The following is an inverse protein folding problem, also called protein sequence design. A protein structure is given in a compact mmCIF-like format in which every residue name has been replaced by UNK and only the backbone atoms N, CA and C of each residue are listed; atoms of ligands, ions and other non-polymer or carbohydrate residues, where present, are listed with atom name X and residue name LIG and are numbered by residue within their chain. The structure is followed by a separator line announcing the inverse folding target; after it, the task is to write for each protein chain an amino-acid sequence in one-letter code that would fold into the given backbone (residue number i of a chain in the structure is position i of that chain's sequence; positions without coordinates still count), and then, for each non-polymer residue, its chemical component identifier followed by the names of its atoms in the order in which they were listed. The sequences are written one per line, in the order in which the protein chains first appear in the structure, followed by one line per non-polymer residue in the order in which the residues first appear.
data_IF_394607896038
#
_entry.id   IF_394607896038
#
_cell.length_a   1.000
_cell.length_b   1.000
_cell.length_c   1.000
_cell.angle_alpha   90.00
_cell.angle_beta   90.00
_cell.angle_gamma   90.00
#
_symmetry.space_group_name_H-M   'P 1'
#
loop_
_entity.id
_entity.type
_entity.pdbx_description
1 polymer ?
#
# COMPACT_ATOMS: atom_id res chain seq x y z
N UNK A 1 -6.18 17.95 2.38
CA UNK A 1 -6.32 16.68 1.53
C UNK A 1 -8.23 16.39 0.81
N UNK A 2 -8.09 15.83 -0.05
CA UNK A 2 -9.30 15.36 -0.69
C UNK A 2 -9.60 13.88 -1.25
N UNK A 3 -8.09 13.66 -1.34
CA UNK A 3 -7.77 12.04 -1.60
C UNK A 3 -6.65 11.51 -0.40
N UNK A 4 -6.88 10.03 -0.21
CA UNK A 4 -6.10 9.73 0.20
C UNK A 4 -5.83 8.27 0.11
N UNK A 5 -4.88 7.99 -0.14
CA UNK A 5 -3.83 6.43 -0.42
C UNK A 5 -3.49 6.17 1.08
N UNK A 6 -4.64 4.59 0.94
CA UNK A 6 -4.15 3.68 2.47
C UNK A 6 -4.04 1.78 1.52
N UNK A 7 -3.35 1.50 2.13
CA UNK A 7 -2.54 0.65 1.74
C UNK A 7 -1.14 -0.30 2.58
N UNK A 8 -0.79 -0.89 2.18
CA UNK A 8 0.92 -1.52 3.07
C UNK A 8 1.99 -0.99 1.99
N UNK A 9 3.32 -1.48 2.44
CA UNK A 9 4.59 -1.10 1.98
C UNK A 9 4.79 -0.93 0.03
N UNK A 10 3.64 -1.84 -0.79
CA UNK A 10 3.15 -1.36 -1.89
C UNK A 10 2.87 0.19 -2.33
N UNK A 11 1.70 -0.11 -1.62
CA UNK A 11 1.25 1.39 -1.70
C UNK A 11 1.85 2.61 -1.52
N UNK A 12 2.76 2.55 -0.17
CA UNK A 12 3.97 3.34 0.23
C UNK A 12 5.09 3.47 -1.06
N UNK A 13 5.41 2.40 -1.92
CA UNK A 13 6.41 2.44 -2.64
C UNK A 13 6.18 2.83 -4.06
N UNK A 14 4.30 2.70 -4.35
CA UNK A 14 3.64 3.10 -5.79
C UNK A 14 3.17 4.05 -5.88
N UNK A 15 2.29 4.73 -5.04
CA UNK A 15 1.68 5.54 -4.77
C UNK A 15 2.35 7.10 -4.79
N UNK A 16 3.11 8.38 -6.17
CA UNK A 16 3.52 9.25 -6.32
C UNK A 16 2.07 10.18 -5.80
N UNK A 17 1.74 11.06 -4.49
CA UNK A 17 0.81 12.12 -4.88
C UNK A 17 0.78 12.92 -5.89
N UNK A 18 1.84 13.74 -5.88
CA UNK A 18 2.35 14.50 -7.13
C UNK A 18 2.49 14.14 -8.55
N UNK A 19 2.48 12.69 -9.20
CA UNK A 19 1.66 12.25 -9.97
C UNK A 19 0.77 11.81 -10.15
N UNK A 20 -0.02 11.80 -9.06
CA UNK A 20 -1.80 11.39 -9.38
C UNK A 20 -2.40 12.54 -9.40
N UNK A 21 -2.20 13.73 -8.43
CA UNK A 21 -2.60 15.17 -8.18
C UNK A 21 -2.60 15.96 -9.98
N UNK A 22 -1.19 15.60 -10.53
CA UNK A 22 -1.37 16.22 -11.91
C UNK A 22 -1.88 15.71 -12.79
N UNK A 23 -2.77 14.77 -12.47
CA UNK A 23 -3.34 13.61 -13.67
C UNK A 23 -5.14 13.58 -13.17
N UNK A 24 -5.12 13.22 -12.16
CA UNK A 24 -6.60 13.35 -11.56
C UNK A 24 -7.11 14.76 -11.41
N UNK A 25 -6.22 15.82 -11.04
CA UNK A 25 -7.08 16.99 -10.56
C UNK A 25 -7.45 16.74 -9.07
N UNK A 26 -6.94 16.35 -8.17
CA UNK A 26 -6.64 15.93 -6.75
C UNK A 26 -5.79 16.11 -6.02
N UNK A 27 -5.96 16.79 -4.19
CA UNK A 27 -4.68 16.45 -3.43
C UNK A 27 -5.07 15.87 -2.82
N UNK A 28 -2.95 14.79 -2.91
CA UNK A 28 -3.61 13.66 -2.71
C UNK A 28 -2.36 13.49 -1.44
N UNK A 29 -2.72 12.43 -0.01
CA UNK A 29 -1.77 12.02 0.72
C UNK A 29 -1.71 10.85 0.41
N UNK A 30 -0.74 10.10 0.49
CA UNK A 30 -0.36 8.74 0.87
C UNK A 30 0.24 8.67 2.28
N UNK A 31 -0.89 7.50 2.61
CA UNK A 31 -0.77 7.28 4.35
C UNK A 31 -0.24 5.93 4.35
N UNK A 32 -0.30 5.36 3.33
CA UNK A 32 0.30 3.75 3.47
C UNK A 32 1.39 3.66 4.32
N UNK A 33 1.65 2.70 5.12
CA UNK A 33 2.45 2.08 6.07
C UNK A 33 3.16 0.37 6.31
N UNK A 34 4.41 1.03 6.14
CA UNK A 34 4.90 -0.79 5.66
C UNK A 34 4.07 -1.90 7.02
N UNK A 35 3.75 -3.32 6.28
CA UNK A 35 3.61 -4.28 7.26
C UNK A 35 1.69 -3.78 7.68
N UNK A 36 1.31 -2.57 7.11
CA UNK A 36 -0.16 -1.70 7.42
C UNK A 36 -0.90 -3.27 7.02
N UNK A 37 -1.75 -3.64 7.91
CA UNK A 37 -2.98 -4.84 7.73
C UNK A 37 -4.09 -3.89 7.32
N UNK A 38 -5.10 -4.39 6.49
CA UNK A 38 -6.46 -3.92 6.07
C UNK A 38 -7.24 -3.62 7.50
N UNK A 39 -7.09 -4.01 8.70
CA UNK A 39 -7.77 -3.26 9.87
C UNK A 39 -6.97 -1.89 10.29
N UNK A 40 -5.69 -2.04 9.86
CA UNK A 40 -4.83 -0.80 10.17
C UNK A 40 -5.41 0.29 9.16
N UNK A 41 -5.65 0.22 8.04
CA UNK A 41 -6.01 0.60 6.61
C UNK A 41 -7.65 1.11 7.34
N UNK A 42 -7.94 0.82 8.10
CA UNK A 42 -9.60 1.15 8.23
C UNK A 42 -9.27 2.29 9.45
N UNK A 43 -8.56 1.79 10.31
CA UNK A 43 -8.32 3.24 11.27
C UNK A 43 -7.37 4.62 10.82
N UNK A 44 -6.64 3.80 9.98
CA UNK A 44 -5.66 5.30 9.30
C UNK A 44 -6.93 6.00 8.31
N UNK A 45 -7.55 5.46 7.91
CA UNK A 45 -8.71 6.07 7.37
C UNK A 45 -9.93 7.21 7.98
N UNK A 46 -10.28 6.31 9.20
CA UNK A 46 -10.81 7.17 9.95
C UNK A 46 -10.00 8.31 10.23
N UNK A 47 -9.03 8.15 11.19
CA UNK A 47 -8.52 9.47 11.46
C UNK A 47 -8.03 10.10 10.55
N UNK A 48 -7.96 9.76 9.13
CA UNK A 48 -7.39 10.83 8.24
C UNK A 48 -8.69 11.67 8.38
N UNK A 49 -9.97 11.31 8.07
CA UNK A 49 -11.09 11.73 7.41
C UNK A 49 -11.36 12.75 8.77
N UNK A 50 -11.19 12.24 10.11
CA UNK A 50 -11.60 13.23 11.22
C UNK A 50 -10.43 14.84 11.13
N UNK A 51 -9.71 14.79 10.07
CA UNK A 51 -9.08 16.10 10.00
C UNK A 51 -9.20 16.63 8.74
N UNK A 52 -9.40 15.60 8.09
CA UNK A 52 -9.38 16.32 6.56
C UNK A 52 -10.53 15.97 5.67
N UNK A 53 -10.78 16.95 4.90
CA UNK A 53 -12.62 16.30 4.05
C UNK A 53 -12.44 15.29 3.37
N UNK A 54 -12.04 14.36 3.02
CA UNK A 54 -11.46 13.36 2.23
C UNK A 54 -12.86 13.06 1.30
N UNK A 55 -12.90 13.30 0.05
CA UNK A 55 -14.09 12.71 -0.87
C UNK A 55 -13.65 11.31 -1.68
N UNK A 56 -12.49 10.76 -1.79
CA UNK A 56 -11.91 9.76 -2.98
C UNK A 56 -11.03 8.99 -1.59
N UNK A 57 -10.95 7.67 -1.54
CA UNK A 57 -10.27 6.64 -0.98
C UNK A 57 -9.65 6.13 -1.79
N UNK A 58 -8.05 6.14 -1.99
CA UNK A 58 -7.47 4.61 -2.81
C UNK A 58 -6.80 3.58 -2.04
N UNK A 59 -7.99 2.55 -2.12
CA UNK A 59 -7.40 1.18 -0.87
C UNK A 59 -6.90 0.81 -2.07
N UNK A 60 -5.52 0.36 -1.50
CA UNK A 60 -4.32 -0.79 -2.25
C UNK A 60 -4.49 -1.90 -2.00
N UNK A 61 -4.59 -3.20 -2.46
CA UNK A 61 -5.09 -4.26 -2.24
C UNK A 61 -4.19 -5.42 -2.17
N UNK A 62 -3.37 -4.91 -0.98
CA UNK A 62 -1.68 -5.75 -0.94
C UNK A 62 -2.00 -7.35 -0.73
N UNK A 63 -2.08 -8.49 -1.53
CA UNK A 63 -2.43 -9.68 -1.47
C UNK A 63 -1.68 -10.72 -0.56
N UNK A 64 -0.43 -9.94 0.18
CA UNK A 64 -0.32 -10.72 1.45
C UNK A 64 -0.83 -10.82 2.47
N UNK A 65 -1.66 -9.37 2.84
CA UNK A 65 -2.46 -9.15 4.11
C UNK A 65 -4.13 -9.48 3.89
N UNK A 66 -3.98 -9.95 2.96
CA UNK A 66 -6.06 -10.27 2.87
C UNK A 66 -6.18 -12.17 2.84
N UNK A 67 -5.13 -12.73 2.18
CA UNK A 67 -4.67 -13.94 1.71
C UNK A 67 -3.88 -14.68 3.21
N UNK A 68 -2.80 -14.27 3.50
CA UNK A 68 -1.82 -14.59 4.46
C UNK A 68 -1.74 -13.43 5.71
N UNK A 69 -2.82 -12.90 6.35
CA UNK A 69 -2.55 -11.86 7.67
C UNK A 69 -1.63 -12.66 8.29
N UNK A 70 -1.04 -10.92 9.00
CA UNK A 70 -0.13 -11.80 9.83
C UNK A 70 -0.75 -12.27 11.17
N UNK A 71 -0.31 -13.31 11.85
CA UNK A 71 -0.94 -13.52 13.53
C UNK A 71 -0.42 -12.91 14.48
N UNK A 72 0.35 -12.19 14.06
CA UNK A 72 1.17 -11.13 15.42
C UNK A 72 1.60 -10.08 14.50
N UNK A 73 1.36 -8.74 15.03
CA UNK A 73 1.87 -7.45 14.99
C UNK A 73 2.18 -6.63 16.22
N UNK A 74 3.47 -5.98 15.33
CA UNK A 74 3.91 -5.75 17.04
C UNK A 74 4.80 -4.21 16.41
N UNK A 75 5.31 -4.02 15.52
CA UNK A 75 5.78 -2.93 14.77
C UNK A 75 5.39 -1.95 14.70
N UNK A 76 3.92 -2.37 13.95
CA UNK A 76 3.25 -1.61 12.65
C UNK A 76 1.97 -0.45 13.31
N UNK A 77 1.38 -1.73 14.67
CA UNK A 77 0.41 -1.09 15.16
C UNK A 77 1.08 -0.01 16.28
N UNK A 78 1.93 -0.30 16.74
CA UNK A 78 2.86 0.77 17.87
C UNK A 78 3.38 1.66 17.02
N UNK A 79 3.59 1.59 15.76
CA UNK A 79 3.74 3.21 15.34
C UNK A 79 2.48 3.54 14.93
N UNK A 80 1.45 3.03 14.71
CA UNK A 80 0.45 3.63 14.02
C UNK A 80 -0.46 4.41 15.57
N UNK A 81 -0.67 3.75 16.28
CA UNK A 81 -0.67 4.16 17.44
C UNK A 81 -0.16 5.43 18.30
N UNK A 82 1.15 5.30 18.09
CA UNK A 82 1.53 6.46 18.24
C UNK A 82 1.68 7.88 17.21
N UNK A 83 1.23 7.84 15.79
CA UNK A 83 1.05 8.98 15.52
C UNK A 83 -0.34 9.38 15.60
N UNK A 84 -1.20 9.04 15.98
CA UNK A 84 -2.81 9.51 16.31
C UNK A 84 -2.64 10.04 17.49
N UNK A 85 -3.53 11.30 17.58
CA UNK A 85 -3.31 12.20 18.31
C UNK A 85 -4.25 11.65 19.79
N UNK A 86 -3.70 12.17 20.53
CA UNK A 86 -4.20 11.41 22.47
C UNK A 86 -5.74 11.82 22.55
N UNK A 87 -6.00 12.94 21.88
CA UNK A 87 -7.60 13.16 21.93
C UNK A 87 -8.64 12.29 21.20
N UNK A 88 -7.66 11.76 19.88
CA UNK A 88 -8.76 10.87 18.96
C UNK A 88 -9.21 10.10 19.83
N UNK A 89 -10.54 9.61 19.50
CA UNK A 89 -11.42 8.56 19.55
C UNK A 89 -11.15 7.24 19.02
N UNK A 90 -10.46 7.61 17.90
CA UNK A 90 -10.20 6.51 17.02
C UNK A 90 -8.68 5.94 17.19
N UNK A 91 -7.87 6.54 18.06
CA UNK A 91 -6.58 5.91 18.45
C UNK A 91 -6.65 4.87 19.88
N UNK A 92 -8.09 5.57 20.73
CA UNK A 92 -8.62 4.29 21.96
C UNK A 92 -9.33 3.04 20.95
N UNK A 93 -9.85 3.35 20.04
CA UNK A 93 -10.73 2.30 19.81
C UNK A 93 -9.66 1.26 18.72
N UNK A 94 -9.17 1.91 18.21
CA UNK A 94 -7.83 1.25 18.06
C UNK A 94 -6.71 0.50 18.62
N UNK A 95 -6.25 0.77 19.75
CA UNK A 95 -6.14 0.15 20.94
C UNK A 95 -6.41 -1.13 21.46
N UNK A 96 -7.73 -0.60 21.59
CA UNK A 96 -8.77 -1.59 22.17
C UNK A 96 -8.86 -3.06 20.92
N UNK A 97 -9.05 -2.49 20.26
CA UNK A 97 -9.20 -3.54 18.40
C UNK A 97 -8.07 -4.21 18.60
N UNK A 98 -6.32 -4.18 19.52
CA UNK A 98 -5.29 -4.50 19.42
C UNK A 98 -5.20 -5.05 20.24
N UNK A 99 -5.17 -4.77 21.56
CA UNK A 99 -5.15 -5.21 23.54
C UNK A 99 -4.45 -6.72 22.83
N UNK A 100 -4.98 -7.41 22.74
CA UNK A 100 -4.40 -8.97 22.27
C UNK A 100 -2.88 -9.04 21.98
N UNK A 101 -2.57 -7.84 21.31
CA UNK A 101 -1.34 -8.07 20.14
C UNK A 101 -0.21 -6.26 20.65
N UNK A 102 -1.00 -5.82 21.40
CA UNK A 102 -0.02 -4.78 22.06
C UNK A 102 0.12 -4.72 23.32
N UNK A 103 1.16 -4.29 23.48
CA UNK A 103 1.80 -4.72 25.04
C UNK A 103 1.45 -3.14 25.37
N UNK A 104 0.27 -3.27 26.40
CA UNK A 104 -0.23 -1.79 27.06
C UNK A 104 0.88 -1.04 27.07
N UNK A 105 1.52 -1.43 28.40
CA UNK A 105 2.59 -0.42 28.85
C UNK A 105 3.08 0.59 27.43
N UNK A 106 2.97 0.25 26.88
CA UNK A 106 4.03 0.48 25.00
C UNK A 106 2.79 2.01 24.84
N UNK A 107 1.99 1.74 24.66
CA UNK A 107 0.71 2.94 24.68
C UNK A 107 1.20 3.90 25.31
N UNK A 108 1.46 3.87 26.41
CA UNK A 108 1.93 5.10 27.83
C UNK A 108 3.53 5.26 27.33
N UNK A 109 4.25 4.52 27.54
CA UNK A 109 5.83 4.52 27.58
C UNK A 109 6.40 4.65 26.11
N UNK A 110 5.94 4.38 24.88
CA UNK A 110 6.29 4.61 23.91
C UNK A 110 7.72 3.51 23.53
N UNK A 111 7.81 2.44 24.62
CA UNK A 111 8.94 1.39 24.57
C UNK A 111 9.36 1.10 23.82
N UNK A 112 8.80 0.40 22.79
CA UNK A 112 9.05 -0.41 21.05
C UNK A 112 9.28 0.53 20.46
N UNK A 113 8.71 1.85 20.50
CA UNK A 113 9.11 3.10 19.12
C UNK A 113 10.44 3.12 19.77
N UNK A 114 10.86 3.55 21.12
CA UNK A 114 11.87 4.01 21.55
C UNK A 114 12.98 3.10 21.90
N UNK A 115 13.68 2.63 21.25
CA UNK A 115 14.83 1.23 21.60
C UNK A 115 15.69 2.48 22.32
N UNK A 116 15.76 2.09 23.32
CA UNK A 116 16.65 2.43 24.29
C UNK A 116 17.74 1.69 24.55
N UNK A 117 19.15 1.93 24.11
CA UNK A 117 20.27 1.41 23.70
C UNK A 117 21.63 2.30 24.70
N UNK A 118 21.82 1.84 25.67
CA UNK A 118 22.67 3.06 26.85
C UNK A 118 24.22 2.94 26.09
N UNK A 119 24.61 2.08 25.39
CA UNK A 119 26.11 2.15 24.53
C UNK A 119 25.64 3.34 23.48
N UNK A 120 24.48 3.88 23.08
CA UNK A 120 24.40 4.72 21.55
C UNK A 120 23.94 5.97 22.39
N UNK A 121 24.19 6.01 23.59
CA UNK A 121 23.26 6.98 24.27
C UNK A 121 24.45 8.61 23.87
N UNK A 122 25.53 8.01 23.86
CA UNK A 122 26.75 9.33 23.85
C UNK A 122 26.27 10.04 22.11
N UNK A 123 26.54 8.94 21.47
CA UNK A 123 26.37 9.20 19.85
C UNK A 123 24.50 9.89 19.49
N UNK A 124 23.87 9.32 20.02
CA UNK A 124 22.84 9.39 19.48
C UNK A 124 21.95 11.17 20.45
N UNK A 125 23.10 11.77 21.74
CA UNK A 125 23.03 13.08 22.35
C UNK A 125 23.81 14.38 21.03
N UNK A 126 25.23 13.49 20.94
CA UNK A 126 26.28 14.41 20.02
C UNK A 126 25.36 14.25 18.57
N UNK A 127 24.66 13.78 17.90
CA UNK A 127 24.25 13.43 16.89
C UNK A 127 23.00 14.45 16.70
N UNK A 128 22.22 14.25 17.56
CA UNK A 128 20.70 15.55 18.11
C UNK A 128 21.35 16.92 18.16
N UNK A 129 22.69 17.43 18.76
CA UNK A 129 22.86 18.48 19.23
C UNK A 129 23.73 18.95 17.71
N UNK A 130 24.31 17.96 17.02
CA UNK A 130 24.67 18.48 15.65
C UNK A 130 24.22 19.80 14.50
N UNK A 131 25.17 20.45 14.35
CA UNK A 131 24.40 21.48 13.20
C UNK A 131 23.41 20.36 12.21
N UNK A 132 24.40 19.70 11.48
CA UNK A 132 23.38 18.99 10.31
C UNK A 132 21.95 18.34 10.63
N UNK A 133 22.35 17.79 12.05
CA UNK A 133 20.69 16.96 12.46
C UNK A 133 19.75 18.24 12.74
N UNK A 134 20.04 19.48 13.09
CA UNK A 134 19.29 20.76 13.06
C UNK A 134 18.76 21.45 12.33
N UNK A 135 19.66 21.67 11.36
CA UNK A 135 19.19 22.00 9.76
C UNK A 135 18.98 20.98 8.94
N UNK A 136 18.47 19.96 8.84
CA UNK A 136 18.41 18.49 8.10
C UNK A 136 17.08 18.99 7.62
N UNK A 137 16.85 18.76 6.32
CA UNK A 137 15.57 19.21 5.75
C UNK A 137 14.98 17.96 5.17
N UNK A 138 13.63 18.28 5.71
CA UNK A 138 12.69 16.56 5.72
C UNK A 138 12.85 15.96 4.58
N UNK A 139 13.08 16.09 3.59
CA UNK A 139 13.25 15.89 2.18
C UNK A 139 14.20 15.64 1.60
N UNK A 140 15.22 15.61 2.03
CA UNK A 140 17.15 14.92 2.50
C UNK A 140 17.03 13.61 3.21
N UNK A 141 15.98 13.61 3.94
CA UNK A 141 16.05 12.35 5.00
C UNK A 141 16.05 10.44 3.89
N UNK A 142 16.89 9.62 4.29
CA UNK A 142 16.91 8.50 3.53
C UNK A 142 16.71 8.36 4.69
N UNK A 143 15.36 7.04 4.71
CA UNK A 143 14.79 6.05 5.17
C UNK A 143 14.53 4.93 4.29
N UNK A 144 14.90 3.50 5.02
CA UNK A 144 14.96 2.29 4.54
C UNK A 144 15.05 1.98 2.93
N UNK A 145 16.38 2.75 2.59
CA UNK A 145 16.16 2.99 1.15
C UNK A 145 15.88 4.01 0.80
N UNK A 146 15.09 4.47 1.04
CA UNK A 146 13.80 5.61 0.42
C UNK A 146 14.10 7.00 0.77
N UNK A 147 14.22 8.18 -0.66
CA UNK A 147 14.24 9.50 -0.02
C UNK A 147 12.67 9.89 0.19
N UNK A 148 12.27 10.95 0.87
CA UNK A 148 11.27 11.56 1.63
C UNK A 148 11.37 12.67 0.03
N UNK A 149 9.59 11.93 -0.28
CA UNK A 149 9.57 13.07 -1.80
C UNK A 149 7.95 13.74 -1.18
N UNK A 150 7.93 13.67 -0.43
CA UNK A 150 6.71 14.72 0.45
C UNK A 150 5.52 13.56 0.39
N UNK A 151 4.19 14.38 1.02
CA UNK A 151 2.63 14.01 1.22
C UNK A 151 2.94 12.28 1.30
N UNK A 152 4.13 11.86 2.26
CA UNK A 152 3.71 10.41 2.84
C UNK A 152 4.58 9.72 1.73
N UNK A 153 5.09 10.01 0.56
CA UNK A 153 5.69 9.16 -0.33
C UNK A 153 7.04 9.18 -0.03
N UNK A 154 7.90 8.12 -0.38
CA UNK A 154 9.35 8.02 -0.58
C UNK A 154 9.82 7.29 -1.57
N UNK A 155 10.47 7.91 -2.47
CA UNK A 155 11.54 7.42 -3.80
C UNK A 155 12.53 6.44 -3.58
N UNK A 156 12.19 5.59 -3.96
CA UNK A 156 12.98 4.37 -3.73
C UNK A 156 14.32 4.20 -4.81
N UNK A 157 15.73 3.86 -4.88
CA UNK A 157 16.08 4.35 -5.70
C UNK A 157 16.46 2.64 -6.48
N UNK A 158 16.60 2.87 -7.76
CA UNK A 158 16.51 1.44 -8.43
C UNK A 158 17.43 0.70 -7.77
N UNK A 159 17.85 -0.56 -7.76
CA UNK A 159 18.62 -1.57 -7.44
C UNK A 159 19.11 -2.13 -7.93
N UNK A 160 20.82 -2.76 -8.60
CA UNK A 160 21.24 -2.93 -9.43
C UNK A 160 21.83 -4.47 -9.10
N UNK A 161 21.16 -5.53 -9.90
CA UNK A 161 21.41 -7.19 -9.49
C UNK A 161 20.12 -7.91 -9.26
N UNK A 162 20.38 -8.99 -9.23
CA UNK A 162 19.72 -10.29 -8.62
C UNK A 162 18.23 -8.83 -7.53
N UNK A 163 16.92 -9.78 -7.30
CA UNK A 163 16.51 -9.26 -6.50
C UNK A 163 15.93 -10.12 -5.58
N UNK A 164 16.16 -9.63 -4.37
CA UNK A 164 15.97 -10.61 -3.44
C UNK A 164 14.46 -10.64 -3.10
N UNK A 165 14.11 -11.86 -2.36
CA UNK A 165 12.80 -12.25 -1.51
C UNK A 165 12.22 -13.53 -2.78
N UNK A 166 12.52 -13.86 -3.21
CA UNK A 166 12.12 -15.32 -4.41
C UNK A 166 11.62 -16.27 -3.01
N UNK A 167 12.66 -17.06 -1.94
CA UNK A 167 12.18 -17.69 -1.22
C UNK A 167 10.79 -17.58 -0.45
N UNK A 168 9.94 -16.34 -0.40
CA UNK A 168 8.64 -15.95 0.41
C UNK A 168 8.12 -15.98 -0.45
N UNK A 169 8.19 -15.90 -1.58
CA UNK A 169 6.60 -15.88 -2.68
C UNK A 169 5.96 -16.93 -2.82
N UNK A 170 6.18 -18.51 -2.59
CA UNK A 170 5.77 -19.38 -2.50
C UNK A 170 4.91 -19.52 -1.06
N UNK A 171 5.20 -19.00 -0.01
CA UNK A 171 4.51 -19.33 1.41
C UNK A 171 2.97 -18.28 0.54
N UNK A 172 3.45 -17.43 0.25
CA UNK A 172 2.20 -16.29 0.06
C UNK A 172 1.84 -16.54 -1.68
N UNK A 173 1.91 -17.58 -1.85
CA UNK A 173 1.24 -18.14 -3.18
C UNK A 173 -0.06 -18.45 -3.25
N UNK A 174 -1.22 -17.90 -3.68
CA UNK A 174 -2.67 -17.98 -3.65
C UNK A 174 -3.40 -19.13 -4.79
N UNK A 175 -2.57 -20.80 -4.52
CA UNK A 175 -2.80 -21.12 -5.61
C UNK A 175 -4.25 -21.80 -5.70
N UNK A 176 -5.12 -21.08 -5.20
CA UNK A 176 -6.55 -21.27 -5.26
C UNK A 176 -7.27 -20.31 -5.28
N UNK A 177 -8.89 -20.12 -5.34
CA UNK A 177 -9.60 -18.69 -5.05
C UNK A 177 -10.43 -19.35 -3.45
N UNK A 178 -9.45 -18.88 -2.92
CA UNK A 178 -9.96 -19.12 -1.29
C UNK A 178 -10.38 -17.70 -0.99
N UNK A 179 -11.64 -17.96 -0.20
CA UNK A 179 -12.28 -17.05 0.53
C UNK A 179 -11.74 -16.22 1.70
N UNK A 180 -11.91 -14.93 1.50
CA UNK A 180 -11.00 -14.32 2.22
C UNK A 180 -12.39 -14.24 3.29
N UNK A 181 -11.75 -14.75 4.47
CA UNK A 181 -12.14 -14.84 6.08
C UNK A 181 -11.57 -14.30 7.32
N UNK A 182 -12.14 -13.90 8.36
CA UNK A 182 -11.13 -13.52 9.48
C UNK A 182 -11.81 -12.18 9.67
N UNK A 183 -10.66 -11.23 10.27
CA UNK A 183 -10.48 -10.00 10.15
C UNK A 183 -10.11 -9.27 8.49
N UNK A 184 -9.54 -9.78 7.85
CA UNK A 184 -9.57 -9.03 6.61
C UNK A 184 -10.72 -8.72 6.21
N UNK A 185 -11.95 -9.92 6.03
CA UNK A 185 -13.15 -9.29 6.09
C UNK A 185 -13.90 -8.62 6.26
N UNK A 186 -13.92 -8.62 7.49
CA UNK A 186 -14.72 -7.93 8.87
C UNK A 186 -14.26 -6.28 8.55
N UNK A 187 -12.70 -6.26 8.26
CA UNK A 187 -12.08 -4.72 7.82
C UNK A 187 -12.45 -4.41 6.34
N UNK A 188 -12.55 -4.86 5.66
CA UNK A 188 -12.76 -4.49 4.09
C UNK A 188 -14.70 -4.03 4.31
N UNK A 189 -14.96 -5.09 4.73
CA UNK A 189 -16.32 -4.49 4.93
C UNK A 189 -16.32 -2.94 5.71
N UNK A 190 -16.16 -2.98 7.04
CA UNK A 190 -16.34 -1.56 7.56
C UNK A 190 -15.54 -0.45 6.59
N UNK A 191 -14.52 -0.53 5.84
CA UNK A 191 -14.01 0.30 5.28
C UNK A 191 -15.03 0.30 3.82
N UNK A 192 -15.40 0.02 3.11
CA UNK A 192 -16.65 -0.32 2.34
C UNK A 192 -17.93 0.66 2.92
N UNK A 193 -18.42 0.02 4.05
CA UNK A 193 -19.18 0.81 4.75
C UNK A 193 -19.01 2.42 5.66
N UNK A 194 -18.34 2.81 5.73
CA UNK A 194 -17.12 3.77 6.27
C UNK A 194 -17.61 4.75 4.92
N UNK A 195 -16.83 4.53 3.92
CA UNK A 195 -16.94 5.40 2.55
C UNK A 195 -18.19 5.76 2.13
N UNK A 196 -19.03 4.99 2.29
CA UNK A 196 -20.62 4.89 1.49
C UNK A 196 -21.20 5.66 2.79
N UNK A 197 -21.02 4.97 4.19
CA UNK A 197 -21.92 6.22 4.77
C UNK A 197 -21.42 7.67 5.12
N UNK A 198 -20.37 8.17 4.70
CA UNK A 198 -19.52 9.40 4.34
C UNK A 198 -19.78 10.21 2.75
N UNK A 199 -20.37 9.43 1.89
CA UNK A 199 -20.36 10.24 0.77
C UNK A 199 -19.01 10.37 -0.21
N UNK A 200 -18.16 8.99 0.52
CA UNK A 200 -17.01 8.99 0.23
C UNK A 200 -16.46 7.91 -0.92
N UNK A 201 -16.48 8.15 -2.10
CA UNK A 201 -15.91 7.34 -3.16
C UNK A 201 -14.59 6.22 -3.21
N UNK A 202 -14.85 5.14 -2.95
CA UNK A 202 -13.86 4.12 -2.75
C UNK A 202 -13.63 3.53 -4.03
N UNK A 203 -11.93 3.64 -4.17
CA UNK A 203 -11.18 3.21 -5.77
C UNK A 203 -10.22 1.97 -5.29
N UNK A 204 -10.74 0.85 -5.24
CA UNK A 204 -9.84 -0.10 -4.98
C UNK A 204 -8.89 -1.03 -6.10
N UNK A 205 -7.57 -0.55 -6.21
CA UNK A 205 -6.61 -0.65 -6.48
C UNK A 205 -5.32 -1.69 -6.40
N UNK A 206 -5.12 -2.40 -7.25
CA UNK A 206 -3.65 -3.66 -7.05
C UNK A 206 -2.59 -3.07 -7.72
N UNK A 207 -1.54 -2.67 -7.11
CA UNK A 207 -0.50 -2.13 -7.60
C UNK A 207 0.35 -2.89 -8.25
N UNK A 208 1.04 -3.22 -9.68
CA UNK A 208 2.05 -3.99 -10.23
C UNK A 208 2.83 -4.75 -9.16
N UNK A 209 3.16 -6.29 -9.52
CA UNK A 209 4.29 -6.43 -8.53
C UNK A 209 5.28 -6.96 -9.45
N UNK A 210 6.20 -7.46 -8.72
CA UNK A 210 7.44 -7.89 -10.28
C UNK A 210 7.32 -8.86 -10.83
N UNK A 211 7.06 -8.52 -12.31
CA UNK A 211 6.34 -9.32 -13.80
C UNK A 211 7.25 -10.97 -13.20
N UNK A 212 7.86 -11.36 -13.16
CA UNK A 212 8.18 -12.44 -12.95
C UNK A 212 7.73 -13.59 -11.61
N UNK A 213 7.22 -12.55 -10.72
CA UNK A 213 6.65 -13.29 -9.31
C UNK A 213 5.12 -13.53 -9.81
N UNK A 214 4.34 -12.55 -10.88
CA UNK A 214 3.04 -12.74 -11.07
C UNK A 214 2.42 -14.38 -10.97
N UNK A 215 2.82 -15.03 -11.47
CA UNK A 215 2.02 -16.54 -11.96
C UNK A 215 3.08 -17.45 -11.05
N UNK A 216 4.58 -16.78 -10.10
CA UNK A 216 4.39 -18.07 -8.90
C UNK A 216 3.21 -17.81 -7.75
N UNK A 217 2.81 -16.19 -7.70
CA UNK A 217 1.99 -16.11 -6.48
C UNK A 217 0.49 -16.29 -7.28
N UNK A 218 0.32 -16.41 -8.01
CA UNK A 218 -1.38 -17.00 -8.87
C UNK A 218 -2.22 -15.63 -8.64
N UNK A 219 -1.63 -14.42 -9.11
CA UNK A 219 -2.15 -13.25 -8.95
C UNK A 219 -3.49 -13.31 -10.09
N UNK A 220 -4.06 -14.29 -10.54
CA UNK A 220 -5.48 -14.07 -11.59
C UNK A 220 -6.10 -14.96 -9.98
N UNK A 221 -5.80 -15.79 -9.05
CA UNK A 221 -6.72 -16.43 -7.82
C UNK A 221 -6.95 -15.17 -7.05
N UNK A 222 -5.94 -14.05 -6.90
CA UNK A 222 -5.80 -13.00 -6.05
C UNK A 222 -6.92 -11.76 -6.75
N UNK A 223 -6.79 -11.74 -7.70
CA UNK A 223 -7.70 -10.79 -8.38
C UNK A 223 -9.03 -11.35 -8.78
N UNK A 224 -9.32 -12.81 -8.84
CA UNK A 224 -10.60 -13.28 -9.27
C UNK A 224 -11.57 -13.38 -8.28
N UNK A 225 -11.05 -13.47 -6.58
CA UNK A 225 -11.40 -12.97 -5.33
C UNK A 225 -11.94 -11.73 -4.74
N UNK A 226 -10.72 -11.00 -4.87
CA UNK A 226 -11.10 -9.61 -4.95
C UNK A 226 -12.40 -8.86 -5.68
N UNK A 227 -11.79 -9.00 -7.06
CA UNK A 227 -13.06 -8.46 -7.85
C UNK A 227 -14.13 -9.17 -7.78
N UNK A 228 -14.21 -10.25 -7.32
CA UNK A 228 -15.53 -10.50 -6.76
C UNK A 228 -16.47 -10.05 -5.24
N UNK A 229 -15.30 -10.15 -4.04
CA UNK A 229 -15.99 -9.89 -3.02
C UNK A 229 -16.23 -7.91 -3.26
N UNK A 230 -15.33 -7.26 -3.93
CA UNK A 230 -15.90 -5.61 -4.18
C UNK A 230 -17.10 -5.05 -5.06
N UNK A 231 -17.21 -5.94 -6.08
CA UNK A 231 -17.89 -6.26 -7.32
C UNK A 231 -19.36 -6.57 -6.49
N UNK A 232 -19.08 -7.75 -5.62
CA UNK A 232 -20.47 -7.73 -4.51
C UNK A 232 -20.71 -6.66 -3.82
N UNK A 233 -19.83 -5.67 -3.64
CA UNK A 233 -20.51 -4.53 -2.86
C UNK A 233 -20.56 -3.08 -3.16
N UNK A 234 -20.16 -3.42 -4.63
CA UNK A 234 -20.52 -1.78 -5.40
C UNK A 234 -18.91 -0.70 -5.77
N UNK A 235 -18.13 -1.93 -5.10
CA UNK A 235 -16.54 -1.13 -5.15
C UNK A 235 -16.52 -1.29 -6.72
N UNK A 236 -15.31 -0.52 -7.26
CA UNK A 236 -14.46 0.00 -8.34
C UNK A 236 -13.12 -1.18 -7.95
N UNK A 237 -12.77 -1.68 -8.81
CA UNK A 237 -11.13 -2.39 -8.22
C UNK A 237 -10.76 -2.55 -9.89
N UNK A 238 -9.92 -1.88 -9.78
CA UNK A 238 -8.88 -1.64 -10.76
C UNK A 238 -7.21 -2.70 -10.89
N UNK A 239 -7.03 -3.20 -10.97
CA UNK A 239 -5.31 -4.94 -11.16
C UNK A 239 -4.71 -4.12 -11.99
N UNK A 240 -3.57 -3.69 -11.63
CA UNK A 240 -2.75 -2.29 -12.40
C UNK A 240 -1.60 -3.66 -12.83
N UNK A 241 -1.44 -4.90 -12.14
CA UNK A 241 -0.70 -6.03 -12.82
C UNK A 241 -1.66 -6.61 -14.43
N UNK A 242 -2.41 -6.50 -14.43
CA UNK A 242 -3.38 -6.59 -15.95
C UNK A 242 -3.20 -5.00 -16.68
N UNK A 243 -2.34 -3.75 -16.21
CA UNK A 243 -2.69 -2.94 -16.93
C UNK A 243 -1.28 -3.33 -18.45
N UNK A 244 -1.94 -2.99 -19.47
CA UNK A 244 -1.31 -3.51 -21.03
C UNK A 244 0.26 -2.88 -20.77
N UNK A 245 1.01 -3.44 -21.45
CA UNK A 245 3.06 -3.14 -21.78
C UNK A 245 2.97 -2.36 -22.33
N UNK A 246 1.82 -2.04 -23.02
CA UNK A 246 2.45 -0.60 -24.46
C UNK A 246 1.65 0.69 -23.36
N UNK A 247 0.92 0.12 -22.76
CA UNK A 247 0.21 1.40 -21.97
C UNK A 247 1.65 1.79 -20.28
N UNK A 248 1.53 0.82 -19.93
CA UNK A 248 2.65 0.76 -18.76
C UNK A 248 3.52 -0.03 -18.69
N UNK A 249 5.08 0.16 -19.74
CA UNK A 249 6.03 -0.99 -20.00
C UNK A 249 6.92 -0.99 -18.22
N UNK A 250 6.85 -2.30 -18.16
CA UNK A 250 7.35 -2.74 -17.12
C UNK A 250 8.29 -3.68 -17.43
N UNK A 251 9.39 -4.03 -16.70
CA UNK A 251 10.06 -5.50 -16.31
C UNK A 251 10.56 -5.64 -14.85
N UNK A 252 11.48 -6.88 -14.42
CA UNK A 252 11.68 -7.23 -13.12
C UNK A 252 12.56 -5.75 -12.58
N UNK A 253 13.39 -4.92 -12.98
CA UNK A 253 14.20 -3.91 -13.15
C UNK A 253 13.55 -2.55 -12.44
N UNK A 254 12.25 -2.76 -12.97
CA UNK A 254 11.75 -1.55 -12.42
C UNK A 254 10.91 -1.92 -10.70
N UNK A 255 11.22 -3.19 -10.54
CA UNK A 255 10.88 -3.29 -8.91
C UNK A 255 12.37 -3.44 -7.76
N UNK A 256 12.17 -3.35 -6.63
CA UNK A 256 13.53 -3.20 -6.06
C UNK A 256 13.96 -4.91 -5.28
N UNK A 257 12.63 -5.72 -5.49
CA UNK A 257 12.77 -6.65 -4.85
C UNK A 257 11.64 -7.65 -5.47
N UNK A 258 11.58 -9.24 -5.06
CA UNK A 258 10.54 -10.55 -6.14
C UNK A 258 9.32 -10.00 -5.11
N UNK A 259 8.83 -9.15 -4.21
CA UNK A 259 7.76 -9.16 -3.68
C UNK A 259 6.36 -8.09 -4.40
N UNK A 260 7.13 -7.15 -4.90
CA UNK A 260 6.75 -6.38 -5.56
C UNK A 260 6.72 -4.61 -5.33
N UNK A 261 8.08 -4.38 -4.72
CA UNK A 261 7.91 -3.15 -3.98
C UNK A 261 8.94 -2.35 -5.60
N UNK A 262 7.90 -0.89 -6.01
CA UNK A 262 8.68 -0.70 -6.94
C UNK A 262 9.20 0.34 -6.92
N UNK A 263 10.11 0.74 -7.34
CA UNK A 263 11.44 1.96 -7.55
C UNK A 263 10.76 3.20 -7.79
N UNK A 264 11.07 4.32 -7.67
CA UNK A 264 10.54 5.42 -7.84
C UNK A 264 10.70 5.98 -9.04
N UNK A 265 11.46 5.45 -10.49
CA UNK A 265 11.25 5.57 -11.58
C UNK A 265 10.01 4.65 -12.52
N UNK A 266 9.85 3.84 -11.38
CA UNK A 266 8.37 3.20 -12.13
C UNK A 266 7.45 4.01 -11.44
N UNK A 267 7.15 3.58 -10.19
CA UNK A 267 6.73 4.55 -9.32
C UNK A 267 6.09 5.60 -9.81
N UNK A 268 6.50 6.76 -10.39
CA UNK A 268 6.33 7.35 -11.42
C UNK A 268 5.29 7.53 -12.35
N UNK A 269 5.28 6.48 -13.29
CA UNK A 269 4.90 6.14 -14.30
C UNK A 269 3.80 5.50 -14.03
N UNK A 270 3.40 4.77 -13.44
CA UNK A 270 2.47 4.27 -12.69
C UNK A 270 1.49 5.18 -12.26
N UNK A 271 1.71 6.05 -10.95
CA UNK A 271 1.21 7.41 -10.25
C UNK A 271 0.62 7.60 -11.52
N UNK A 272 1.30 8.28 -12.14
CA UNK A 272 0.76 9.13 -13.63
C UNK A 272 -0.52 8.32 -14.08
N UNK A 273 -0.70 6.69 -14.38
CA UNK A 273 -1.75 6.23 -15.51
C UNK A 273 -2.79 5.90 -13.78
N UNK A 274 -2.44 5.79 -12.72
CA UNK A 274 -3.08 5.61 -11.70
C UNK A 274 -3.99 7.08 -11.73
N UNK A 275 -3.58 8.20 -11.86
CA UNK A 275 -4.04 9.44 -11.59
C UNK A 275 -4.97 10.00 -12.92
N UNK A 276 -4.65 9.32 -14.15
CA UNK A 276 -5.63 9.07 -15.42
C UNK A 276 -7.31 8.28 -15.24
N UNK A 277 -6.70 7.04 -14.65
CA UNK A 277 -7.64 6.15 -14.27
C UNK A 277 -8.98 6.63 -13.40
N UNK A 278 -8.36 6.96 -12.29
CA UNK A 278 -9.32 8.14 -11.28
C UNK A 278 -9.87 8.84 -11.56
N UNK A 279 -9.48 9.88 -12.79
CA UNK A 279 -9.62 11.09 -13.67
C UNK A 279 -10.64 10.57 -13.98
N UNK A 280 -10.92 9.43 -15.05
CA UNK A 280 -11.80 8.74 -16.08
C UNK A 280 -12.76 8.25 -15.11
N UNK A 281 -12.71 7.45 -13.71
CA UNK A 281 -13.53 6.94 -13.08
C UNK A 281 -14.29 8.04 -12.44
N UNK A 282 -13.60 9.35 -12.21
CA UNK A 282 -14.90 10.47 -11.58
C UNK A 282 -15.75 10.94 -12.77
N UNK A 283 -15.40 10.95 -14.03
CA UNK A 283 -15.71 11.02 -14.74
C UNK A 283 -17.03 10.16 -15.48
N UNK A 284 -17.11 9.11 -15.09
CA UNK A 284 -17.83 7.86 -15.50
C UNK A 284 -17.48 7.41 -16.55
N UNK A 285 -16.53 7.86 -16.97
CA UNK A 285 -15.95 7.23 -17.99
C UNK A 285 -15.32 5.49 -17.78
N UNK A 286 -15.82 4.37 -18.35
CA UNK A 286 -15.97 3.05 -17.79
C UNK A 286 -14.79 2.37 -18.80
N UNK A 287 -14.70 2.62 -19.96
CA UNK A 287 -13.60 1.94 -20.93
C UNK A 287 -12.43 1.36 -20.22
N UNK A 288 -11.98 0.56 -19.63
CA UNK A 288 -11.47 -0.11 -19.02
C UNK A 288 -10.54 -0.76 -19.55
N UNK A 289 -10.88 -1.36 -20.86
CA UNK A 289 -9.92 -2.20 -21.77
C UNK A 289 -9.19 -1.50 -22.49
N UNK A 290 -9.36 -0.39 -22.48
CA UNK A 290 -8.33 0.69 -23.15
C UNK A 290 -6.64 0.71 -22.66
N UNK A 291 -6.40 0.47 -20.73
CA UNK A 291 -5.33 0.30 -20.02
C UNK A 291 -5.38 -0.79 -19.68
N UNK A 292 -6.50 -1.81 -19.70
CA UNK A 292 -6.15 -3.27 -19.29
C UNK A 292 -6.35 -4.15 -20.00
N UNK A 293 -5.58 -5.34 -19.71
CA UNK A 293 -6.34 -6.89 -20.15
C UNK A 293 -7.62 -6.99 -19.97
N UNK A 294 -8.66 -7.99 -20.48
CA UNK A 294 -9.24 -8.45 -20.00
C UNK A 294 -9.79 -9.37 -18.92
N UNK A 295 -8.36 -10.50 -19.10
CA UNK A 295 -8.21 -11.21 -18.60
C UNK A 295 -6.63 -11.58 -18.35
N UNK A 296 -6.14 -12.49 -16.98
CA UNK A 296 -4.54 -12.51 -16.82
C UNK A 296 -4.39 -13.10 -17.80
N UNK A 297 -5.42 -14.36 -18.40
CA UNK A 297 -5.25 -15.25 -20.14
C UNK A 297 -4.94 -14.63 -20.99
N UNK A 298 -5.97 -13.53 -21.48
CA UNK A 298 -4.66 -12.68 -22.29
C UNK A 298 -3.42 -11.67 -22.33
N UNK A 299 -3.45 -11.31 -21.38
CA UNK A 299 -2.06 -10.83 -20.13
C UNK A 299 -1.29 -12.13 -20.37
N UNK A 300 -1.38 -13.54 -20.36
CA UNK A 300 -0.26 -14.12 -20.23
C UNK A 300 -0.20 -14.35 -21.84
N UNK A 301 -0.90 -14.69 -22.55
CA UNK A 301 -0.57 -15.26 -23.62
C UNK A 301 -0.16 -13.57 -24.78
N UNK A 302 -0.03 -12.51 -24.45
CA UNK A 302 0.06 -11.62 -25.32
C UNK A 302 1.52 -11.55 -25.40
N UNK A 303 1.68 -11.43 -23.95
CA UNK A 303 3.53 -10.92 -23.20
C UNK A 303 4.12 -12.26 -22.58
N UNK A 304 3.67 -13.24 -23.51
CA UNK A 304 4.35 -14.35 -22.87
C UNK A 304 5.89 -14.50 -23.09
N UNK A 305 6.50 -15.05 -22.05
CA UNK A 305 7.88 -14.75 -21.03
C UNK A 305 8.19 -13.63 -20.00
N UNK A 306 7.07 -12.20 -20.63
CA UNK A 306 7.39 -11.90 -19.30
C UNK A 306 7.07 -12.07 -17.73
N UNK A 307 5.92 -12.52 -17.54
CA UNK A 307 5.50 -13.47 -16.38
C UNK A 307 5.91 -14.52 -15.99
N UNK A 308 6.35 -15.26 -14.85
CA UNK A 308 6.84 -16.26 -14.34
C UNK A 308 6.07 -17.37 -15.17
N UNK A 309 6.55 -18.55 -14.98
CA UNK A 309 5.79 -19.67 -15.73
C UNK A 309 4.40 -19.96 -14.62
N UNK A 310 3.47 -20.24 -14.96
CA UNK A 310 2.20 -20.72 -14.27
C UNK A 310 2.32 -22.24 -14.48
N UNK A 311 2.84 -22.92 -13.53
CA UNK A 311 3.04 -24.14 -12.73
C UNK A 311 1.66 -24.88 -12.91
N UNK A 312 0.76 -25.73 -14.45
CA UNK A 312 -0.42 -26.24 -14.10
C UNK A 312 -0.69 -27.14 -13.43
#
# INVERSE_FOLDING_TARGET
YDTVVIGASHARASSDPEQIDKNAGTYSINMAIPGETVKDSYYVLEETCRTNDIKTVILDIDYQYYFNPPKEGFYTEQFIQCQMDWRSYVKWQYIYDNMERMEIRNVFTRRQACTFTPSNMKDNIEQKLSKGYKEADIYSLDVDGGTYAGRGYFYISPVNGELAGEELLKSWSVRSKEQITGYPLKYIKKIIKYCRDNDIDLIAVTSPITPSSVGILHMENVHDTINKLLADNGVFYYDFNMARQDILPREDSDFVDKEGHMNGDFAKNYSELLGKVIKEHKQGARDINKYFYSSYQEMYNTDAGLYGVVEK
#
